data_IF_720908306864
#
_entry.id   IF_720908306864
#
_cell.length_a   1.000
_cell.length_b   1.000
_cell.length_c   1.000
_cell.angle_alpha   90.00
_cell.angle_beta   90.00
_cell.angle_gamma   90.00
#
_symmetry.space_group_name_H-M   'P 1'
#
loop_
_entity.id
_entity.type
_entity.pdbx_description
1 polymer ?
#
# COMPACT_ATOMS: atom_id res chain seq x y z
N UNK A 1 7.13 2.64 24.37
CA UNK A 1 6.48 2.92 23.09
C UNK A 1 7.30 2.97 22.06
N UNK A 2 8.44 2.93 22.37
CA UNK A 2 9.89 2.48 21.50
C UNK A 2 9.42 0.96 20.21
N UNK A 3 9.44 0.08 21.35
CA UNK A 3 9.36 -1.17 20.27
C UNK A 3 7.91 -0.78 19.54
N UNK A 4 6.80 -0.85 20.01
CA UNK A 4 5.81 -0.59 19.25
C UNK A 4 6.11 0.11 18.08
N UNK A 5 6.45 1.63 17.84
CA UNK A 5 6.82 2.39 16.95
C UNK A 5 7.84 1.77 16.09
N UNK A 6 8.75 1.17 16.80
CA UNK A 6 9.81 0.42 15.80
C UNK A 6 9.18 -0.80 14.70
N UNK A 7 8.63 -1.46 15.40
CA UNK A 7 7.61 -2.88 14.93
C UNK A 7 6.61 -2.13 13.79
N UNK A 8 5.82 -1.29 14.11
CA UNK A 8 5.22 -0.68 12.80
C UNK A 8 5.67 0.31 12.01
N UNK A 9 6.87 0.73 12.22
CA UNK A 9 7.73 1.43 11.49
C UNK A 9 8.30 0.28 10.45
N UNK A 10 8.32 -0.93 11.17
CA UNK A 10 9.30 -1.89 10.20
C UNK A 10 7.91 -2.68 9.32
N UNK A 11 6.96 -2.66 9.80
CA UNK A 11 5.24 -3.21 9.32
C UNK A 11 5.14 -2.24 7.99
N UNK A 12 5.75 -0.96 7.96
CA UNK A 12 5.40 -0.19 6.38
C UNK A 12 6.64 -0.20 5.30
N UNK A 13 7.64 -1.15 5.94
CA UNK A 13 8.24 -1.44 5.01
C UNK A 13 8.27 -1.88 3.74
N UNK A 14 7.28 -3.23 3.62
CA UNK A 14 6.53 -3.65 1.97
C UNK A 14 5.78 -2.64 2.02
N UNK A 15 4.97 -1.28 2.19
CA UNK A 15 4.55 -0.40 1.31
C UNK A 15 5.26 1.03 1.18
N UNK A 16 6.97 0.70 0.93
CA UNK A 16 7.99 2.24 0.85
C UNK A 16 8.29 1.45 -0.51
N UNK A 17 8.66 2.30 -0.87
CA UNK A 17 9.06 2.19 -2.43
C UNK A 17 10.28 1.51 -2.60
N UNK A 18 11.34 1.16 -1.65
CA UNK A 18 12.36 0.71 -1.25
C UNK A 18 12.14 -0.79 -1.60
N UNK A 19 10.83 -1.40 -0.68
CA UNK A 19 10.30 -2.44 0.09
C UNK A 19 9.92 -3.53 -1.43
N UNK A 20 8.47 -2.41 -1.95
CA UNK A 20 8.02 -2.41 -3.21
C UNK A 20 8.96 -3.69 -4.22
N UNK A 21 10.48 -2.54 -4.73
CA UNK A 21 11.51 -2.49 -5.70
C UNK A 21 12.21 -3.47 -5.64
N UNK A 22 11.83 -4.88 -4.37
CA UNK A 22 12.53 -5.91 -4.57
C UNK A 22 11.79 -7.04 -4.96
N UNK A 23 10.19 -6.89 -5.15
CA UNK A 23 9.13 -7.76 -5.82
C UNK A 23 9.08 -7.47 -6.99
N UNK A 24 9.53 -6.23 -7.70
CA UNK A 24 8.71 -6.11 -9.49
C UNK A 24 9.48 -6.90 -10.14
N UNK A 25 10.70 -7.22 -9.90
CA UNK A 25 11.28 -8.30 -10.95
C UNK A 25 10.84 -10.09 -10.79
N UNK A 26 10.13 -10.40 -9.60
CA UNK A 26 9.69 -11.72 -9.72
C UNK A 26 8.08 -11.57 -9.88
N UNK A 27 7.91 -10.37 -9.63
CA UNK A 27 6.01 -9.97 -10.33
C UNK A 27 6.15 -10.17 -11.67
N UNK A 28 7.09 -9.36 -12.60
CA UNK A 28 7.26 -9.54 -13.98
C UNK A 28 7.49 -11.12 -14.38
N UNK A 29 8.13 -12.02 -13.72
CA UNK A 29 8.16 -13.12 -14.40
C UNK A 29 7.21 -14.32 -13.45
N UNK A 30 6.38 -13.82 -12.89
CA UNK A 30 5.55 -15.10 -12.30
C UNK A 30 4.77 -14.76 -12.81
N UNK A 31 3.41 -13.32 -13.30
CA UNK A 31 2.86 -13.19 -13.91
C UNK A 31 2.37 -12.28 -15.07
N UNK A 32 4.13 -12.73 -15.69
CA UNK A 32 3.91 -12.56 -17.26
C UNK A 32 3.63 -11.46 -17.69
N UNK A 33 3.53 -10.03 -16.51
CA UNK A 33 3.65 -8.40 -17.19
C UNK A 33 4.72 -7.51 -17.28
N UNK A 34 4.65 -6.73 -18.20
CA UNK A 34 5.71 -5.59 -18.81
C UNK A 34 6.08 -4.78 -17.68
N UNK A 35 7.42 -4.46 -17.50
CA UNK A 35 7.83 -3.52 -16.41
C UNK A 35 6.92 -2.41 -17.13
N UNK A 36 6.49 -1.97 -17.67
CA UNK A 36 5.64 -0.70 -17.74
C UNK A 36 4.50 -0.76 -17.28
N UNK A 37 3.79 -1.70 -17.52
CA UNK A 37 2.48 -2.27 -17.11
C UNK A 37 2.56 -2.04 -15.62
N UNK A 38 3.57 -2.41 -14.97
CA UNK A 38 3.75 -2.16 -13.22
C UNK A 38 4.44 -1.18 -13.29
N UNK A 39 5.13 -0.25 -13.66
CA UNK A 39 5.58 1.33 -13.59
C UNK A 39 4.27 2.29 -13.60
N UNK A 40 3.05 2.00 -14.77
CA UNK A 40 1.71 2.42 -15.00
C UNK A 40 1.19 2.50 -13.79
N UNK A 41 0.94 1.05 -12.95
CA UNK A 41 -0.15 0.70 -12.01
C UNK A 41 0.73 1.45 -10.93
N UNK A 42 2.03 1.29 -10.88
CA UNK A 42 2.37 2.17 -9.65
C UNK A 42 2.04 3.62 -9.69
N UNK A 43 2.46 4.17 -10.75
CA UNK A 43 1.81 5.71 -11.26
C UNK A 43 0.26 5.64 -10.52
N UNK A 44 -0.38 5.09 -10.87
CA UNK A 44 -1.69 5.21 -11.08
C UNK A 44 -2.30 4.80 -9.20
N UNK A 45 -1.78 4.43 -8.46
CA UNK A 45 -1.72 3.79 -7.31
C UNK A 45 -0.77 4.81 -6.63
N UNK A 46 -0.02 5.88 -6.91
CA UNK A 46 0.50 7.03 -5.78
C UNK A 46 -0.44 8.15 -6.55
N UNK A 47 -0.63 7.94 -7.66
CA UNK A 47 -1.49 9.09 -7.89
C UNK A 47 -3.08 9.35 -7.10
N UNK A 48 -3.58 8.04 -6.87
CA UNK A 48 -4.78 7.89 -6.39
C UNK A 48 -4.58 7.98 -5.23
N UNK A 49 -3.39 7.89 -4.18
CA UNK A 49 -3.12 8.49 -3.04
C UNK A 49 -2.61 9.35 -2.82
N UNK A 50 -2.23 10.19 -3.28
CA UNK A 50 -1.91 11.62 -3.41
C UNK A 50 -3.39 12.79 -3.30
N UNK A 51 -4.28 11.92 -4.26
CA UNK A 51 -5.57 12.32 -4.41
C UNK A 51 -6.55 12.06 -2.76
N UNK A 52 -5.93 10.92 -2.12
CA UNK A 52 -6.76 10.59 -0.91
C UNK A 52 -5.75 11.83 -0.01
N UNK A 53 -4.73 11.86 0.49
CA UNK A 53 -4.67 12.93 1.21
C UNK A 53 -4.82 14.01 1.68
N UNK A 54 -5.32 15.01 1.14
CA UNK A 54 -6.59 16.08 1.21
C UNK A 54 -7.38 15.23 2.26
N UNK A 55 -8.65 14.42 2.15
CA UNK A 55 -9.41 13.72 3.03
C UNK A 55 -8.58 13.37 4.22
N UNK A 56 -7.53 12.31 4.59
CA UNK A 56 -6.79 11.86 5.08
C UNK A 56 -6.70 13.02 6.43
N UNK A 57 -6.36 13.91 6.03
CA UNK A 57 -5.44 15.41 6.28
C UNK A 57 -6.84 15.89 7.16
N UNK A 58 -7.77 15.92 6.65
CA UNK A 58 -9.20 16.42 7.20
C UNK A 58 -9.73 15.43 8.32
N UNK A 59 -9.99 14.36 7.96
CA UNK A 59 -9.87 13.43 8.78
C UNK A 59 -8.60 12.91 10.33
N UNK A 60 -7.32 13.34 10.39
CA UNK A 60 -6.53 13.69 10.91
C UNK A 60 -6.73 14.34 12.20
N UNK A 61 -7.53 15.68 11.35
CA UNK A 61 -7.31 17.08 12.20
C UNK A 61 -8.54 16.92 13.18
N UNK A 62 -10.03 16.02 12.58
CA UNK A 62 -11.25 16.07 12.86
C UNK A 62 -11.56 14.85 14.04
N UNK A 63 -10.72 13.63 13.93
CA UNK A 63 -11.15 12.81 14.50
C UNK A 63 -9.86 12.13 15.25
N UNK A 64 -8.47 12.72 15.18
CA UNK A 64 -7.20 12.89 15.94
C UNK A 64 -6.59 11.22 15.23
N UNK A 65 -5.42 11.85 15.73
CA UNK A 65 -3.74 10.86 14.56
C UNK A 65 -4.45 9.37 15.24
N UNK A 66 -4.87 8.67 16.53
CA UNK A 66 -5.03 7.03 16.83
C UNK A 66 -5.77 6.98 15.82
N UNK A 67 -7.27 7.33 15.89
CA UNK A 67 -8.49 6.64 15.14
C UNK A 67 -8.16 6.43 14.04
N UNK A 68 -7.75 7.87 12.82
CA UNK A 68 -7.47 8.04 11.97
C UNK A 68 -6.19 6.81 11.29
N UNK A 69 -5.33 6.75 12.04
CA UNK A 69 -4.42 5.52 12.02
C UNK A 69 -4.83 4.35 12.11
N UNK A 70 -5.45 3.54 13.13
CA UNK A 70 -6.11 2.55 13.26
C UNK A 70 -7.21 2.38 12.41
N UNK A 71 -8.13 3.06 11.37
CA UNK A 71 -8.53 2.56 10.16
C UNK A 71 -8.34 3.06 8.95
N UNK A 72 -6.74 3.46 8.82
CA UNK A 72 -6.22 3.31 8.03
C UNK A 72 -5.05 2.17 7.86
N UNK A 73 -4.85 1.47 8.94
CA UNK A 73 -3.87 0.18 8.81
C UNK A 73 -5.22 -0.83 8.79
N UNK A 74 -6.50 -0.73 9.55
CA UNK A 74 -7.51 -1.90 8.99
C UNK A 74 -7.84 -1.77 7.54
N UNK A 75 -8.26 -0.63 7.04
CA UNK A 75 -8.12 -0.68 5.32
C UNK A 75 -7.09 -1.52 4.42
N UNK A 76 -5.54 -0.80 4.70
CA UNK A 76 -4.52 -1.61 4.12
C UNK A 76 -4.37 -2.92 4.11
N UNK A 77 -5.00 -3.14 5.39
CA UNK A 77 -4.91 -4.45 5.98
C UNK A 77 -5.72 -5.20 5.17
N UNK A 78 -6.77 -5.18 5.02
CA UNK A 78 -8.08 -5.58 4.23
C UNK A 78 -7.53 -5.43 2.94
N UNK A 79 -6.90 -4.80 2.07
CA UNK A 79 -6.39 -4.20 0.97
C UNK A 79 -5.17 -5.64 0.73
N UNK A 80 -4.54 -5.44 1.74
CA UNK A 80 -3.25 -6.90 1.46
C UNK A 80 -3.99 -8.06 1.59
N UNK A 81 -4.74 -8.46 2.59
CA UNK A 81 -5.06 -9.65 2.22
C UNK A 81 -6.19 -9.89 0.97
N UNK A 82 -7.47 -8.78 0.18
CA UNK A 82 -7.61 -9.17 -0.94
C UNK A 82 -6.75 -9.16 -2.01
N UNK A 83 -5.67 -8.65 -1.79
CA UNK A 83 -4.47 -8.50 -3.32
C UNK A 83 -3.47 -10.30 -3.15
N UNK A 84 -3.98 -10.81 -1.86
CA UNK A 84 -3.06 -12.20 -1.28
C UNK A 84 -4.05 -12.97 -2.15
N UNK A 85 -5.61 -13.10 -2.08
CA UNK A 85 -6.54 -13.83 -3.23
C UNK A 85 -6.37 -13.32 -4.01
N UNK A 86 -5.81 -12.29 -5.20
CA UNK A 86 -6.20 -12.18 -6.73
C UNK A 86 -4.54 -13.33 -7.38
N UNK A 87 -4.68 -14.45 -7.84
CA UNK A 87 -4.12 -14.87 -8.83
C UNK A 87 -3.83 -14.18 -10.26
N UNK A 88 -4.75 -13.28 -10.45
CA UNK A 88 -4.41 -12.96 -11.75
C UNK A 88 -4.41 -11.58 -12.12
N UNK A 89 -4.00 -10.80 -12.86
CA UNK A 89 -3.56 -9.43 -12.60
C UNK A 89 -5.27 -8.73 -13.94
N UNK A 90 -6.19 -9.68 -14.19
CA UNK A 90 -7.17 -9.30 -14.66
C UNK A 90 -7.86 -10.81 -13.71
N UNK A 91 -8.84 -10.66 -12.51
CA UNK A 91 -9.58 -11.57 -12.09
C UNK A 91 -10.51 -12.38 -12.99
N UNK A 92 -9.78 -12.67 -14.16
CA UNK A 92 -10.98 -13.61 -14.87
C UNK A 92 -9.74 -15.15 -15.17
#
# INVERSE_FOLDING_TARGET
MVGFSALALAATGPGQTVGISLFIDPLIEELGVSRSSISTSYLLGTLAGAIALPWIGRALDRYGVRRTMAVIGFVFGAVLIALSLISSVVGL
#
